data_IF_129803153640
#
_entry.id   IF_129803153640
#
_cell.length_a   1.000
_cell.length_b   1.000
_cell.length_c   1.000
_cell.angle_alpha   90.00
_cell.angle_beta   90.00
_cell.angle_gamma   90.00
#
_symmetry.space_group_name_H-M   'P 1'
#
loop_
_entity.id
_entity.type
_entity.pdbx_description
1 polymer ?
#
# COMPACT_ATOMS: atom_id res chain seq x y z
N UNK A 1 -0.25 9.07 22.76
CA UNK A 1 -0.57 9.71 21.10
C UNK A 1 -1.34 8.24 20.70
N UNK A 2 -2.82 7.75 20.17
CA UNK A 2 -3.13 6.61 19.77
C UNK A 2 -2.57 7.28 17.78
N UNK A 3 -1.95 6.02 17.71
CA UNK A 3 -1.86 6.16 15.84
C UNK A 3 -3.03 6.32 15.50
N UNK A 4 -3.88 7.19 14.35
CA UNK A 4 -5.16 6.91 13.97
C UNK A 4 -4.98 5.81 13.27
N UNK A 5 -6.42 5.22 13.27
CA UNK A 5 -6.55 3.80 12.56
C UNK A 5 -6.51 4.12 10.99
N UNK A 6 -5.36 3.47 10.44
CA UNK A 6 -5.02 3.75 8.90
C UNK A 6 -6.13 2.40 8.34
N UNK A 7 -6.59 2.72 7.57
CA UNK A 7 -7.85 1.67 6.87
C UNK A 7 -6.75 0.91 6.25
N UNK A 8 -6.89 -0.42 6.04
CA UNK A 8 -5.39 -1.58 5.33
C UNK A 8 -6.57 -2.57 4.69
N UNK A 9 -5.93 -3.72 3.97
CA UNK A 9 -6.12 -4.33 3.09
C UNK A 9 -7.04 -5.10 3.93
N UNK A 10 -6.68 -5.21 5.56
CA UNK A 10 -7.12 -6.40 6.15
C UNK A 10 -8.64 -5.91 6.74
N UNK A 11 -8.80 -4.71 6.79
CA UNK A 11 -10.22 -3.92 7.26
C UNK A 11 -11.02 -4.07 6.10
N UNK A 12 -10.59 -3.68 4.85
CA UNK A 12 -11.58 -3.74 3.64
C UNK A 12 -11.78 -5.80 3.82
N UNK A 13 -10.95 -6.46 3.54
CA UNK A 13 -11.24 -8.14 3.69
C UNK A 13 -12.53 -8.30 5.03
N UNK A 14 -12.13 -8.02 6.05
CA UNK A 14 -12.87 -8.03 6.86
C UNK A 14 -13.88 -7.39 8.00
N UNK A 15 -13.56 -6.46 7.91
CA UNK A 15 -14.75 -5.14 8.25
C UNK A 15 -14.23 -4.53 9.90
N UNK A 16 -13.26 -4.64 9.95
CA UNK A 16 -12.85 -4.01 11.55
C UNK A 16 -12.82 -5.25 12.66
N UNK A 17 -12.93 -6.51 11.85
CA UNK A 17 -12.91 -7.80 13.20
C UNK A 17 -11.63 -7.57 13.54
N UNK A 18 -11.69 -8.15 14.90
CA UNK A 18 -10.43 -8.38 16.19
C UNK A 18 -9.70 -9.52 15.23
N UNK A 19 -7.91 -9.63 15.46
CA UNK A 19 -7.41 -10.53 15.06
C UNK A 19 -7.37 -11.60 15.26
N UNK A 20 -7.38 -11.67 16.18
CA UNK A 20 -7.73 -13.69 16.35
C UNK A 20 -8.77 -13.94 15.53
N UNK A 21 -9.66 -12.85 15.74
CA UNK A 21 -11.08 -13.50 14.21
C UNK A 21 -10.59 -13.71 12.92
N UNK A 22 -9.48 -12.59 12.36
CA UNK A 22 -8.94 -12.47 11.15
C UNK A 22 -8.37 -13.80 11.06
N UNK A 23 -7.17 -14.13 11.92
CA UNK A 23 -6.09 -15.12 11.79
C UNK A 23 -7.06 -16.60 11.56
N UNK A 24 -7.68 -16.72 12.28
CA UNK A 24 -9.30 -17.71 12.63
C UNK A 24 -9.41 -18.30 11.18
N UNK A 25 -10.51 -17.00 10.70
CA UNK A 25 -11.11 -17.18 9.08
C UNK A 25 -10.26 -17.11 8.51
N UNK A 26 -9.09 -16.68 8.12
CA UNK A 26 -7.70 -16.94 6.99
C UNK A 26 -7.27 -17.75 7.29
N UNK A 27 -6.92 -18.89 8.29
CA UNK A 27 -6.32 -20.28 8.58
C UNK A 27 -7.58 -21.07 7.92
N UNK A 28 -8.81 -20.91 8.54
CA UNK A 28 -10.06 -21.63 7.70
C UNK A 28 -9.73 -21.52 6.05
N UNK A 29 -9.69 -20.29 5.78
CA UNK A 29 -10.11 -20.29 4.09
C UNK A 29 -8.53 -20.71 3.47
N UNK A 30 -7.21 -20.64 3.87
CA UNK A 30 -6.35 -21.27 3.08
C UNK A 30 -6.59 -23.12 3.79
N UNK A 31 -7.05 -23.26 4.50
CA UNK A 31 -7.05 -24.61 4.40
C UNK A 31 -7.77 -25.37 3.24
N UNK A 32 -9.12 -24.49 3.40
CA UNK A 32 -10.26 -24.66 2.52
C UNK A 32 -9.42 -24.37 0.48
N UNK A 33 -9.13 -23.76 0.87
CA UNK A 33 -8.07 -23.36 -0.77
C UNK A 33 -7.38 -24.54 -0.94
N UNK A 34 -6.46 -25.40 -0.16
CA UNK A 34 -5.52 -26.38 -0.68
C UNK A 34 -3.74 -25.79 0.19
N UNK A 35 -4.03 -24.68 0.77
CA UNK A 35 -2.70 -23.68 0.97
C UNK A 35 -1.84 -24.77 1.68
N UNK A 36 -2.41 -25.72 2.66
CA UNK A 36 -1.77 -26.73 3.08
C UNK A 36 -0.92 -27.57 2.47
N UNK A 37 -1.30 -28.33 1.11
CA UNK A 37 -0.88 -29.50 0.40
C UNK A 37 0.59 -28.73 -0.27
N UNK A 38 0.56 -27.01 -0.37
CA UNK A 38 1.64 -25.86 -1.15
C UNK A 38 2.79 -25.80 -0.13
N UNK A 39 2.28 -25.38 1.54
CA UNK A 39 2.99 -25.54 2.67
C UNK A 39 3.91 -26.65 3.07
N UNK A 40 3.60 -27.83 2.70
CA UNK A 40 4.07 -29.05 3.38
C UNK A 40 4.21 -29.73 2.43
N UNK A 41 4.70 -29.42 1.00
CA UNK A 41 4.67 -30.01 -0.21
C UNK A 41 5.78 -31.17 -0.21
N UNK A 42 7.14 -30.94 0.58
CA UNK A 42 8.26 -31.43 0.93
C UNK A 42 8.38 -32.58 2.15
N UNK A 43 7.14 -32.01 2.98
CA UNK A 43 6.84 -32.94 4.15
C UNK A 43 5.32 -33.92 4.11
N UNK A 44 5.15 -34.64 3.29
CA UNK A 44 3.73 -34.85 3.28
C UNK A 44 3.03 -36.13 4.49
N UNK A 45 3.82 -36.53 4.71
CA UNK A 45 4.09 -37.36 5.74
C UNK A 45 4.02 -36.91 7.24
N UNK A 46 3.06 -35.87 7.77
CA UNK A 46 3.54 -35.58 9.10
C UNK A 46 1.94 -35.32 9.88
N UNK A 47 2.25 -35.36 10.76
CA UNK A 47 1.19 -35.42 12.26
C UNK A 47 0.04 -34.21 11.96
N UNK A 48 -1.32 -34.75 12.36
CA UNK A 48 -2.47 -33.71 12.11
C UNK A 48 -2.29 -32.37 13.24
N UNK A 49 -1.23 -32.46 13.42
CA UNK A 49 -0.89 -31.44 14.53
C UNK A 49 -0.25 -30.37 14.41
N UNK A 50 0.72 -30.57 13.23
CA UNK A 50 1.97 -30.00 12.80
C UNK A 50 1.33 -29.27 11.63
N UNK A 51 -0.07 -29.98 10.80
CA UNK A 51 -0.51 -29.52 9.62
C UNK A 51 -1.20 -28.53 10.20
N UNK A 52 -2.03 -28.77 10.96
CA UNK A 52 -2.98 -27.60 11.71
C UNK A 52 -1.71 -26.18 12.42
N UNK A 53 -0.86 -26.55 12.99
CA UNK A 53 0.41 -25.48 13.18
C UNK A 53 0.65 -24.91 11.85
N UNK A 54 0.90 -25.02 10.83
CA UNK A 54 1.52 -24.78 9.94
C UNK A 54 0.73 -23.78 9.56
N UNK A 55 -0.51 -24.47 8.70
CA UNK A 55 -1.70 -23.61 8.57
C UNK A 55 -1.85 -21.80 9.21
N UNK A 56 -1.87 -22.32 10.72
CA UNK A 56 -1.64 -21.20 11.50
C UNK A 56 -0.84 -19.96 11.10
N UNK A 57 0.51 -21.10 11.40
CA UNK A 57 1.27 -19.70 11.06
C UNK A 57 1.50 -18.97 9.35
N UNK A 58 0.81 -20.08 8.80
CA UNK A 58 0.87 -19.23 7.04
C UNK A 58 -0.46 -17.91 7.26
N UNK A 59 -1.16 -18.73 8.14
CA UNK A 59 -2.37 -17.02 8.33
C UNK A 59 -1.96 -15.62 8.92
N UNK A 60 -0.92 -16.37 10.54
CA UNK A 60 -0.70 -15.03 10.70
C UNK A 60 0.44 -14.27 9.71
N UNK A 61 1.38 -15.56 8.75
CA UNK A 61 2.19 -14.24 7.74
C UNK A 61 1.43 -13.59 6.64
N UNK A 62 0.41 -13.99 6.23
CA UNK A 62 -0.82 -13.35 5.40
C UNK A 62 -1.30 -12.29 6.14
N UNK A 63 -1.40 -12.52 7.29
CA UNK A 63 -2.52 -11.30 8.25
C UNK A 63 -1.38 -9.57 8.15
N UNK A 64 0.07 -10.40 8.47
CA UNK A 64 0.94 -9.05 8.51
C UNK A 64 1.00 -8.34 7.14
N UNK A 65 0.87 -9.56 5.98
CA UNK A 65 0.39 -8.97 4.55
C UNK A 65 -0.40 -7.75 4.21
N UNK A 66 -1.62 -8.47 4.59
CA UNK A 66 -2.56 -7.31 4.59
C UNK A 66 -2.63 -5.71 5.26
N UNK A 67 -1.08 -5.81 6.21
CA UNK A 67 -1.43 -4.42 6.44
C UNK A 67 -1.13 -3.55 6.10
N UNK A 68 -1.54 -3.21 4.37
CA UNK A 68 -1.23 -2.20 3.51
C UNK A 68 -2.09 -1.32 3.98
N UNK A 69 -1.56 0.06 4.00
CA UNK A 69 -2.42 1.38 4.23
C UNK A 69 -3.02 1.40 2.70
N UNK A 70 -4.29 1.61 2.81
CA UNK A 70 -4.87 1.58 1.48
C UNK A 70 -5.09 3.60 1.29
N UNK A 71 -4.82 4.38 2.26
CA UNK A 71 -4.67 5.53 1.90
C UNK A 71 -3.44 5.86 1.00
N UNK A 72 -2.27 5.25 1.65
CA UNK A 72 -0.99 5.28 0.96
C UNK A 72 -1.46 4.47 -0.86
N UNK A 73 -2.05 3.75 -0.92
CA UNK A 73 -2.36 3.46 -2.00
C UNK A 73 -2.95 4.25 -2.82
N UNK A 74 -3.94 5.23 -2.19
CA UNK A 74 -4.45 6.33 -3.27
C UNK A 74 -3.49 7.14 -3.56
N UNK A 75 -2.86 7.80 -2.58
CA UNK A 75 -1.91 9.00 -2.32
C UNK A 75 -0.56 8.55 -3.71
N UNK A 76 -0.51 7.45 -3.74
CA UNK A 76 0.78 6.97 -4.65
C UNK A 76 0.07 7.04 -6.00
N UNK A 77 -1.22 6.72 -6.31
CA UNK A 77 -1.59 7.27 -7.60
C UNK A 77 -2.03 8.57 -8.02
N UNK A 78 -2.42 8.88 -6.71
CA UNK A 78 -2.07 10.64 -7.31
C UNK A 78 -1.55 11.47 -7.10
N UNK A 79 -0.24 11.00 -7.03
CA UNK A 79 1.05 11.74 -7.06
C UNK A 79 1.72 11.42 -8.81
N UNK A 80 0.94 10.62 -9.36
CA UNK A 80 1.28 10.05 -10.70
C UNK A 80 -0.13 10.53 -11.43
N UNK A 81 -1.40 11.25 -11.22
CA UNK A 81 -2.13 11.62 -11.84
C UNK A 81 -2.13 13.27 -12.33
N UNK A 82 -1.34 13.50 -13.66
CA UNK A 82 -1.28 14.64 -14.42
C UNK A 82 -1.78 15.64 -13.51
N UNK A 83 -3.05 15.86 -13.41
CA UNK A 83 -3.65 16.97 -13.11
C UNK A 83 -3.33 17.84 -12.05
N UNK A 84 -3.47 16.89 -11.18
CA UNK A 84 -2.90 16.92 -9.38
C UNK A 84 -1.02 17.17 -9.38
N UNK A 85 -0.60 16.63 -10.31
CA UNK A 85 0.83 17.28 -10.65
C UNK A 85 1.16 18.57 -10.99
N UNK A 86 0.61 19.01 -11.73
CA UNK A 86 0.28 20.17 -13.00
C UNK A 86 0.03 21.42 -11.56
N UNK A 87 -1.14 20.80 -10.89
CA UNK A 87 -1.30 21.79 -10.08
C UNK A 87 -0.75 22.04 -9.24
N UNK A 88 0.24 21.12 -8.60
CA UNK A 88 1.18 21.25 -7.53
C UNK A 88 2.74 21.90 -8.47
N UNK A 89 2.88 21.70 -9.25
CA UNK A 89 3.71 22.24 -10.34
C UNK A 89 3.49 23.92 -10.39
N UNK A 90 2.27 24.14 -10.68
CA UNK A 90 1.93 25.58 -10.32
C UNK A 90 1.82 26.54 -8.96
N UNK A 91 1.03 25.93 -8.26
CA UNK A 91 1.39 26.08 -6.70
C UNK A 91 2.36 26.32 -6.23
N UNK A 92 3.54 25.79 -6.44
CA UNK A 92 5.12 25.35 -5.93
C UNK A 92 5.80 26.66 -5.04
N UNK A 93 5.85 27.82 -5.54
CA UNK A 93 5.85 29.13 -5.45
C UNK A 93 4.77 30.46 -4.75
N UNK A 94 3.70 29.67 -3.94
CA UNK A 94 2.83 29.73 -3.65
C UNK A 94 1.47 29.87 -4.34
N UNK A 95 0.09 30.03 -3.51
CA UNK A 95 -1.34 29.75 -4.31
C UNK A 95 -1.89 28.55 -3.78
N UNK A 96 -3.10 28.94 -4.24
CA UNK A 96 -4.43 27.76 -4.03
C UNK A 96 -4.74 27.39 -5.43
N UNK A 97 -5.15 26.30 -5.79
CA UNK A 97 -5.67 25.58 -6.91
C UNK A 97 -6.37 24.63 -6.61
N UNK A 98 -8.34 24.32 -6.93
CA UNK A 98 -8.87 23.53 -7.22
C UNK A 98 -9.25 22.88 -8.47
N UNK A 99 -8.76 21.58 -8.08
CA UNK A 99 -8.54 20.58 -9.72
C UNK A 99 -9.74 19.26 -8.97
N UNK A 100 -10.45 19.07 -9.91
CA UNK A 100 -11.36 18.10 -10.13
C UNK A 100 -11.14 16.92 -10.91
N UNK A 101 -10.91 15.87 -9.57
CA UNK A 101 -10.42 14.69 -10.13
C UNK A 101 -11.99 14.09 -10.93
N UNK A 102 -11.05 13.20 -11.92
CA UNK A 102 -12.16 12.40 -11.94
C UNK A 102 -11.85 10.98 -11.69
N UNK A 103 -12.99 10.16 -12.34
CA UNK A 103 -13.40 8.58 -11.50
C UNK A 103 -11.97 7.99 -12.39
N UNK A 104 -11.24 7.65 -10.87
CA UNK A 104 -9.64 6.97 -11.52
C UNK A 104 -9.83 5.32 -10.67
N UNK A 105 -8.33 4.76 -11.14
CA UNK A 105 -8.74 3.40 -10.31
C UNK A 105 -6.63 3.65 -10.05
N UNK A 106 -7.18 2.88 -8.74
CA UNK A 106 -5.16 2.76 -8.41
C UNK A 106 -5.14 0.90 -8.05
N UNK A 107 -3.98 0.85 -8.55
CA UNK A 107 -3.92 -0.99 -8.49
C UNK A 107 -2.73 -0.72 -7.56
N UNK A 108 -2.59 -1.79 -6.68
CA UNK A 108 -1.20 -2.25 -6.20
C UNK A 108 -1.62 -4.14 -6.15
N UNK A 109 -0.67 -4.40 -6.83
CA UNK A 109 0.04 -6.03 -6.94
C UNK A 109 1.24 -6.50 -6.17
N UNK A 110 0.98 -7.53 -5.20
CA UNK A 110 2.25 -7.66 -4.45
C UNK A 110 2.18 -9.09 -4.21
N UNK A 111 3.12 -9.92 -5.12
CA UNK A 111 3.45 -11.71 -5.13
C UNK A 111 4.23 -11.80 -4.21
N UNK A 112 4.38 -12.06 -2.60
CA UNK A 112 5.62 -12.36 -2.18
C UNK A 112 5.28 -14.09 -2.19
N UNK A 113 6.74 -14.36 -2.21
CA UNK A 113 6.79 -15.74 -1.82
C UNK A 113 7.28 -16.15 -0.34
N UNK A 114 6.44 -17.30 0.37
CA UNK A 114 6.25 -18.25 1.59
C UNK A 114 7.25 -19.01 1.63
N UNK A 115 8.20 -18.78 3.01
CA UNK A 115 8.61 -20.27 2.28
C UNK A 115 8.33 -21.14 3.82
N UNK A 116 8.04 -22.11 3.65
CA UNK A 116 7.57 -22.81 5.22
C UNK A 116 9.27 -23.68 5.81
N UNK A 117 9.15 -23.15 7.29
CA UNK A 117 10.54 -24.51 7.82
C UNK A 117 10.08 -24.93 8.66
N UNK A 118 10.72 -25.84 9.37
CA UNK A 118 10.19 -26.72 10.70
C UNK A 118 12.02 -26.88 11.09
N UNK A 119 12.26 -26.13 12.42
CA UNK A 119 13.56 -26.50 12.43
C UNK A 119 14.29 -25.37 11.72
N UNK A 120 15.32 -26.48 11.13
CA UNK A 120 16.31 -25.96 10.06
C UNK A 120 15.87 -26.46 8.30
N UNK A 121 14.73 -27.18 8.06
CA UNK A 121 14.17 -27.91 7.11
C UNK A 121 13.17 -27.31 6.44
N UNK A 122 13.47 -26.94 5.24
CA UNK A 122 12.08 -26.32 4.38
C UNK A 122 11.36 -27.46 3.82
N UNK A 123 10.05 -27.15 4.37
CA UNK A 123 9.24 -28.23 3.82
C UNK A 123 8.15 -27.82 3.19
N UNK A 124 7.82 -26.58 2.44
CA UNK A 124 7.28 -26.00 1.63
C UNK A 124 7.74 -24.86 1.28
N UNK A 125 6.78 -24.10 0.11
CA UNK A 125 7.19 -22.94 -0.35
C UNK A 125 6.01 -22.71 -1.82
N UNK A 126 5.86 -21.49 -1.45
CA UNK A 126 4.65 -21.49 -2.86
C UNK A 126 4.50 -19.72 -2.81
N UNK A 127 3.69 -19.17 -3.63
CA UNK A 127 3.61 -17.48 -4.17
C UNK A 127 2.41 -17.28 -3.44
N UNK A 128 1.81 -16.01 -3.01
CA UNK A 128 0.79 -15.33 -2.83
C UNK A 128 0.87 -14.19 -3.42
N UNK A 129 -0.55 -14.30 -4.38
CA UNK A 129 -1.06 -12.80 -5.47
C UNK A 129 -1.93 -12.08 -4.02
N UNK A 130 -1.64 -10.76 -4.06
CA UNK A 130 -2.31 -9.81 -2.76
C UNK A 130 -2.90 -8.52 -4.16
N UNK A 131 -4.05 -8.50 -4.22
CA UNK A 131 -4.14 -7.05 -5.38
C UNK A 131 -5.24 -6.68 -4.38
N UNK A 132 -4.74 -5.12 -4.68
CA UNK A 132 -5.41 -3.92 -3.86
C UNK A 132 -6.03 -3.02 -4.91
N UNK A 133 -7.38 -2.97 -5.16
CA UNK A 133 -7.85 -1.73 -6.34
C UNK A 133 -8.24 -0.44 -5.42
N UNK A 134 -7.93 0.46 -5.66
CA UNK A 134 -9.10 2.16 -5.41
C UNK A 134 -9.60 2.54 -6.47
N UNK A 135 -10.57 2.53 -6.49
CA UNK A 135 -11.36 3.17 -7.32
C UNK A 135 -12.31 4.50 -6.44
N UNK A 136 -11.34 5.64 -7.20
CA UNK A 136 -11.64 6.83 -6.55
C UNK A 136 -13.15 7.13 -7.39
N UNK A 137 -14.43 7.75 -6.79
CA UNK A 137 -15.54 8.37 -7.67
C UNK A 137 -15.23 9.96 -7.75
N UNK A 138 -15.44 10.92 -8.78
CA UNK A 138 -15.10 12.19 -9.05
C UNK A 138 -15.07 12.74 -7.97
N UNK A 139 -14.76 13.60 -7.72
CA UNK A 139 -14.64 14.47 -6.61
C UNK A 139 -13.31 15.58 -6.62
N UNK A 140 -13.52 16.84 -5.95
CA UNK A 140 -12.47 17.81 -5.93
C UNK A 140 -11.68 17.90 -4.89
N UNK A 141 -10.39 18.63 -5.23
CA UNK A 141 -9.12 18.04 -4.67
C UNK A 141 -8.70 19.72 -3.94
N UNK A 142 -7.68 20.25 -3.08
CA UNK A 142 -7.45 21.32 -2.95
C UNK A 142 -5.90 21.44 -3.14
N UNK A 143 -5.26 21.96 -3.64
CA UNK A 143 -4.05 21.74 -4.06
C UNK A 143 -3.09 22.89 -3.45
N UNK A 144 -2.37 23.38 -2.48
CA UNK A 144 -1.95 24.25 -1.69
C UNK A 144 -0.21 24.77 -2.34
N UNK A 145 0.55 25.10 -2.59
CA UNK A 145 1.95 25.15 -2.28
C UNK A 145 2.63 24.05 -2.61
N UNK A 146 2.02 23.28 -3.55
CA UNK A 146 2.68 21.89 -3.89
C UNK A 146 1.94 20.69 -3.06
N UNK A 147 0.94 21.33 -2.11
CA UNK A 147 0.76 19.83 -1.14
C UNK A 147 -0.62 20.07 -1.19
N UNK A 148 -1.22 18.87 -1.77
CA UNK A 148 -2.65 17.90 -1.16
C UNK A 148 -2.97 18.62 0.39
N UNK A 149 -4.33 19.25 0.41
CA UNK A 149 -4.65 20.17 1.44
C UNK A 149 -5.77 19.63 2.19
N UNK A 150 -6.73 19.34 1.13
CA UNK A 150 -8.29 18.91 0.96
C UNK A 150 -8.86 18.17 -0.13
N UNK A 151 -9.39 17.28 -0.03
CA UNK A 151 -10.32 16.25 -0.71
C UNK A 151 -11.72 17.09 -0.23
N UNK A 152 -12.83 17.31 -1.39
CA UNK A 152 -14.20 17.10 -1.85
C UNK A 152 -14.74 15.99 -0.97
N UNK A 153 -15.90 15.80 -0.85
CA UNK A 153 -17.23 14.33 -0.30
C UNK A 153 -16.52 13.54 -1.37
N UNK A 154 -16.59 12.44 -1.44
CA UNK A 154 -16.28 11.41 -2.44
C UNK A 154 -16.35 10.11 -1.69
N UNK A 155 -16.90 8.84 -2.87
CA UNK A 155 -16.66 7.66 -1.95
C UNK A 155 -15.84 6.91 -3.04
N UNK A 156 -15.49 6.39 -2.24
CA UNK A 156 -14.11 4.96 -2.98
C UNK A 156 -14.88 3.68 -3.22
N UNK A 157 -14.39 2.85 -4.18
CA UNK A 157 -14.82 1.44 -3.84
C UNK A 157 -13.02 1.05 -3.48
N UNK A 158 -13.16 0.42 -2.39
CA UNK A 158 -11.66 -1.04 -2.10
C UNK A 158 -12.26 -2.07 -2.78
N UNK A 159 -11.25 -2.78 -3.34
CA UNK A 159 -11.00 -4.42 -3.68
C UNK A 159 -10.29 -4.96 -3.37
N UNK A 160 -10.34 -5.44 -2.54
CA UNK A 160 -8.98 -6.64 -2.47
C UNK A 160 -9.42 -8.18 -2.71
N UNK A 161 -8.23 -8.57 -3.42
CA UNK A 161 -7.81 -10.35 -3.56
C UNK A 161 -7.13 -10.81 -3.13
N UNK A 162 -6.99 -12.18 -2.13
CA UNK A 162 -6.29 -12.61 -2.01
C UNK A 162 -5.77 -14.41 -2.86
N UNK A 163 -4.66 -14.59 -3.20
CA UNK A 163 -4.62 -15.94 -4.03
C UNK A 163 -3.55 -16.23 -3.95
N UNK A 164 -3.21 -17.74 -4.76
CA UNK A 164 -1.79 -18.23 -5.02
C UNK A 164 -2.24 -18.68 -6.79
N UNK A 165 -1.26 -18.41 -7.42
CA UNK A 165 -1.40 -19.29 -8.36
C UNK A 165 -1.47 -20.33 -9.03
N UNK A 166 -0.71 -20.85 -7.90
CA UNK A 166 -0.90 -22.52 -7.53
C UNK A 166 -2.55 -23.50 -7.29
N UNK A 167 -3.03 -22.74 -6.63
CA UNK A 167 -4.38 -22.40 -6.36
C UNK A 167 -5.78 -21.91 -6.39
N UNK A 168 -5.37 -20.93 -7.00
CA UNK A 168 -6.63 -20.19 -7.43
C UNK A 168 -6.79 -18.57 -6.39
N UNK A 169 -8.19 -17.87 -6.27
CA UNK A 169 -8.56 -17.09 -5.36
C UNK A 169 -9.02 -18.03 -4.46
N UNK A 170 -8.43 -17.26 -2.91
CA UNK A 170 -8.62 -17.71 -1.58
C UNK A 170 -9.56 -16.71 -1.55
N UNK A 171 -9.31 -15.43 -1.52
CA UNK A 171 -10.89 -14.87 -0.92
C UNK A 171 -10.45 -13.43 -1.79
N UNK A 172 -12.03 -12.79 -2.26
CA UNK A 172 -11.86 -11.51 -2.61
C UNK A 172 -13.06 -10.85 -1.66
N UNK A 173 -12.91 -9.37 -1.43
CA UNK A 173 -13.85 -8.44 -0.81
C UNK A 173 -14.05 -6.94 -1.53
N UNK A 174 -14.77 -6.40 -1.39
CA UNK A 174 -15.07 -5.33 -2.56
C UNK A 174 -16.14 -4.73 -1.22
N UNK A 175 -15.72 -3.33 -0.48
CA UNK A 175 -15.89 -2.93 0.14
C UNK A 175 -16.17 -1.07 -0.02
N UNK A 176 -17.21 -0.34 0.03
CA UNK A 176 -17.33 1.50 -0.24
C UNK A 176 -16.85 2.21 1.52
N UNK A 177 -15.83 3.28 0.93
CA UNK A 177 -15.53 3.71 1.94
C UNK A 177 -15.82 5.36 1.59
N UNK A 178 -15.67 6.32 2.62
CA UNK A 178 -15.44 7.94 2.49
C UNK A 178 -14.14 7.87 2.21
N UNK A 179 -13.74 9.00 0.93
CA UNK A 179 -12.48 9.11 0.52
C UNK A 179 -11.38 9.86 1.62
N UNK A 180 -12.47 10.58 2.50
CA UNK A 180 -11.84 11.15 3.43
C UNK A 180 -11.73 10.01 4.62
N UNK A 181 -12.01 9.26 4.66
CA UNK A 181 -11.69 8.04 5.75
C UNK A 181 -10.39 7.28 5.37
N UNK A 182 -10.03 7.18 3.79
CA UNK A 182 -9.31 6.47 3.25
C UNK A 182 -8.28 7.01 3.59
N UNK A 183 -8.39 8.61 2.94
CA UNK A 183 -6.71 9.29 3.36
C UNK A 183 -6.60 10.16 4.37
N UNK A 184 -5.81 10.36 5.07
CA UNK A 184 -5.69 10.64 6.03
C UNK A 184 -4.85 12.49 5.76
N UNK A 185 -5.59 13.68 5.51
CA UNK A 185 -4.93 14.80 5.22
C UNK A 185 -5.21 15.80 6.74
N UNK A 186 -5.09 15.45 7.96
CA UNK A 186 -4.90 16.01 8.72
C UNK A 186 -3.20 16.89 8.88
N UNK A 187 -2.65 16.53 7.83
CA UNK A 187 -0.98 16.73 7.54
C UNK A 187 -1.22 16.89 5.48
N UNK A 188 -0.64 18.22 5.14
CA UNK A 188 -0.64 18.18 3.77
C UNK A 188 0.17 17.25 3.55
N UNK A 189 -0.20 16.65 2.35
CA UNK A 189 0.39 15.29 1.36
C UNK A 189 0.71 16.29 0.12
N UNK A 190 2.48 15.95 -0.03
CA UNK A 190 3.53 16.41 -0.59
C UNK A 190 2.92 15.87 -1.86
N UNK A 191 2.52 15.97 -3.28
CA UNK A 191 2.53 15.48 -4.60
C UNK A 191 3.19 15.52 -5.56
N UNK A 192 4.56 16.31 -5.28
CA UNK A 192 5.40 16.43 -5.88
C UNK A 192 6.77 15.35 -5.27
N UNK A 193 7.55 14.96 -5.79
CA UNK A 193 8.79 14.02 -4.84
C UNK A 193 9.84 15.37 -4.41
N UNK A 194 10.23 15.01 -3.49
CA UNK A 194 11.19 16.05 -2.78
C UNK A 194 12.16 16.12 -3.40
N UNK A 195 13.00 17.41 -4.00
CA UNK A 195 13.68 17.38 -4.67
C UNK A 195 14.69 17.73 -3.82
N UNK A 196 15.58 16.82 -3.24
CA UNK A 196 16.91 17.38 -2.82
C UNK A 196 17.47 18.57 -2.82
N UNK A 197 17.30 19.88 -2.10
CA UNK A 197 17.67 20.81 -1.81
C UNK A 197 19.54 21.19 -2.92
N UNK A 198 19.45 22.08 -4.05
CA UNK A 198 20.19 22.02 -4.77
C UNK A 198 21.39 22.28 -3.93
N UNK A 199 22.99 21.46 -4.04
CA UNK A 199 23.79 22.00 -3.35
C UNK A 199 24.27 23.07 -3.37
N UNK A 200 24.95 23.83 -2.22
CA UNK A 200 24.73 25.11 -1.79
C UNK A 200 25.76 25.58 -2.90
N UNK A 201 25.82 26.50 -4.29
CA UNK A 201 26.98 27.30 -4.71
C UNK A 201 27.42 27.51 -4.23
N UNK A 202 28.38 26.43 -4.26
CA UNK A 202 30.31 27.19 -3.53
C UNK A 202 30.04 28.68 -4.32
N UNK A 203 30.39 29.93 -3.67
CA UNK A 203 30.95 31.11 -4.35
C UNK A 203 32.22 30.66 -5.47
N UNK A 204 32.09 31.19 -6.93
CA UNK A 204 32.95 31.13 -7.79
C UNK A 204 33.97 31.59 -7.41
N UNK A 205 35.12 31.25 -6.86
CA UNK A 205 36.53 31.51 -6.44
C UNK A 205 36.83 32.71 -7.85
N UNK A 206 36.56 33.80 -7.16
CA UNK A 206 37.29 34.75 -8.47
C UNK A 206 38.86 34.49 -7.90
N UNK A 207 39.40 34.06 -9.48
CA UNK A 207 40.73 34.12 -9.43
C UNK A 207 41.03 35.85 -9.85
N UNK A 208 42.09 36.20 -8.42
CA UNK A 208 43.21 37.53 -9.21
C UNK A 208 43.55 37.61 -10.30
N UNK A 209 43.33 38.48 -11.12
CA UNK A 209 44.55 38.71 -12.54
C UNK A 209 45.75 38.93 -11.89
N UNK A 210 47.15 37.97 -12.59
CA UNK A 210 48.48 38.81 -12.12
C UNK A 210 48.72 40.22 -12.46
N UNK A 211 49.10 41.09 -11.84
CA UNK A 211 49.62 41.86 -12.33
C UNK A 211 50.85 41.82 -12.91
N UNK A 212 51.40 42.93 -14.17
CA UNK A 212 52.54 42.56 -14.80
C UNK A 212 54.02 43.32 -14.31
N UNK A 213 54.69 42.95 -13.38
CA UNK A 213 56.35 43.46 -13.10
C UNK A 213 56.97 43.51 -14.51
N UNK A 214 57.43 44.93 -14.19
CA UNK A 214 58.20 45.97 -15.05
C UNK A 214 59.61 45.79 -14.78
#
# INVERSE_FOLDING_TARGET
>A
MTSPATITARSALFGGAVREVVEGDLAERLRTSGVEELALRRAPVVAAGLRSAAVCQVAKAVDGLLEIDLGGVAVAGWRRYERLRGAAMRTRTGGVERVELYAHEVTRTCCPRLEVVVGENQVGEFSLELDVAVRVQPLAAIVRNGMLVALGPGDCTVTVSLGAPEVGPIMRRERVFKVANVVDLRRPIPLLPNQPAPPPTSPSGAFPRPVPHR
#
